data_IF_833406900171
#
_entry.id   IF_833406900171
#
_cell.length_a   1.000
_cell.length_b   1.000
_cell.length_c   1.000
_cell.angle_alpha   90.00
_cell.angle_beta   90.00
_cell.angle_gamma   90.00
#
_symmetry.space_group_name_H-M   'P 1'
#
loop_
_entity.id
_entity.type
_entity.pdbx_description
1 polymer ?
#
# COMPACT_ATOMS: atom_id res chain seq x y z
N UNK A 1 3.80 24.24 -58.53
CA UNK A 1 3.93 24.15 -57.86
C UNK A 1 3.03 24.85 -56.60
N UNK A 2 2.32 24.38 -55.90
CA UNK A 2 1.60 25.04 -54.74
C UNK A 2 1.87 24.07 -53.54
N UNK A 3 2.71 24.78 -52.64
CA UNK A 3 3.03 24.14 -51.37
C UNK A 3 1.81 24.27 -50.73
N UNK A 4 1.22 23.04 -50.31
CA UNK A 4 0.65 22.56 -48.90
C UNK A 4 1.46 22.83 -47.84
N UNK A 5 1.66 23.91 -46.81
CA UNK A 5 1.90 23.69 -45.85
C UNK A 5 1.08 22.89 -44.87
N UNK A 6 1.66 21.97 -44.42
CA UNK A 6 0.21 21.23 -43.69
C UNK A 6 0.97 21.23 -41.98
N UNK A 7 -0.13 22.61 -41.61
CA UNK A 7 0.32 23.44 -40.60
C UNK A 7 -0.45 21.74 -38.98
N UNK A 8 0.11 20.81 -39.04
CA UNK A 8 -0.38 19.84 -38.07
C UNK A 8 -0.18 20.69 -37.08
N UNK A 9 -1.21 21.80 -36.31
CA UNK A 9 -1.22 21.84 -35.04
C UNK A 9 -1.40 20.99 -34.23
N UNK A 10 -0.58 19.99 -33.17
CA UNK A 10 -0.53 18.89 -32.51
C UNK A 10 -1.61 19.46 -31.04
N UNK A 11 -2.69 18.66 -31.13
CA UNK A 11 -3.20 19.53 -29.88
C UNK A 11 -2.41 19.68 -28.62
N UNK A 12 -2.48 20.47 -27.53
CA UNK A 12 -1.53 20.63 -26.36
C UNK A 12 -1.84 19.03 -25.57
N UNK A 13 -0.72 18.13 -25.36
CA UNK A 13 -1.15 16.92 -24.43
C UNK A 13 -1.61 17.66 -23.12
N UNK A 14 -2.59 17.88 -22.92
CA UNK A 14 -3.30 18.09 -21.48
C UNK A 14 -3.22 16.76 -20.94
N UNK A 15 -2.37 16.70 -20.22
CA UNK A 15 -2.53 15.95 -18.72
C UNK A 15 -2.64 13.97 -18.45
N UNK A 16 -1.79 13.45 -19.46
CA UNK A 16 -2.05 12.15 -19.12
C UNK A 16 -1.65 12.14 -17.87
N UNK A 17 -2.79 11.81 -16.67
CA UNK A 17 -2.39 11.75 -15.61
C UNK A 17 -2.03 10.16 -15.44
N UNK A 18 -0.65 10.25 -14.84
CA UNK A 18 -0.34 8.71 -14.98
C UNK A 18 -1.44 7.96 -14.01
N UNK A 19 -2.31 7.16 -14.54
CA UNK A 19 -3.65 6.40 -13.49
C UNK A 19 -3.15 5.32 -12.27
N UNK A 20 -1.58 4.97 -13.09
CA UNK A 20 -0.88 4.07 -12.12
C UNK A 20 -0.56 5.29 -10.76
N UNK A 21 -0.01 6.25 -10.67
CA UNK A 21 0.42 6.99 -9.62
C UNK A 21 -1.06 6.91 -8.22
N UNK A 22 -0.28 6.83 -7.22
CA UNK A 22 -1.19 7.17 -5.66
C UNK A 22 -0.93 8.54 -5.25
N UNK A 23 -1.76 9.00 -5.57
CA UNK A 23 -1.94 10.41 -5.59
C UNK A 23 -1.48 11.37 -6.36
N UNK A 24 -0.25 12.09 -6.26
CA UNK A 24 0.38 13.14 -6.58
C UNK A 24 2.20 12.68 -6.89
N UNK A 25 2.18 11.22 -6.12
CA UNK A 25 3.43 10.85 -6.07
C UNK A 25 3.82 9.66 -7.15
N UNK A 26 5.25 9.64 -6.64
CA UNK A 26 5.96 9.17 -7.52
C UNK A 26 5.46 7.21 -7.84
N UNK A 27 4.85 6.89 -6.67
CA UNK A 27 4.51 5.28 -6.15
C UNK A 27 3.55 4.69 -7.30
N UNK A 28 3.47 4.01 -7.13
CA UNK A 28 2.74 2.74 -8.15
C UNK A 28 1.49 1.95 -7.51
N UNK A 29 -0.03 2.46 -7.87
CA UNK A 29 -0.65 1.78 -7.26
C UNK A 29 -1.07 0.25 -7.40
N UNK A 30 -1.05 -0.16 -8.70
CA UNK A 30 0.05 -1.63 -9.24
C UNK A 30 1.12 -2.14 -8.07
N UNK A 31 1.78 -1.67 -7.85
CA UNK A 31 2.91 -1.72 -7.03
C UNK A 31 2.78 -2.07 -5.28
N UNK A 32 1.55 -1.19 -4.91
CA UNK A 32 1.08 -1.23 -3.79
C UNK A 32 -0.03 -2.75 -3.70
N UNK A 33 -0.85 -2.99 -4.78
CA UNK A 33 -1.85 -3.96 -4.89
C UNK A 33 -0.46 -5.13 -4.70
N UNK A 34 0.35 -5.01 -5.64
CA UNK A 34 1.88 -6.73 -5.37
C UNK A 34 1.73 -6.85 -4.29
N UNK A 35 2.37 -5.82 -3.64
CA UNK A 35 2.76 -5.69 -2.63
C UNK A 35 2.20 -6.46 -1.50
N UNK A 36 1.02 -6.07 -1.19
CA UNK A 36 -0.01 -6.57 -0.35
C UNK A 36 -0.11 -7.60 -0.63
N UNK A 37 -0.91 -8.65 -1.64
CA UNK A 37 -0.68 -9.96 -2.30
C UNK A 37 0.29 -10.69 -2.31
N UNK A 38 1.42 -10.11 -2.03
CA UNK A 38 2.75 -10.68 -1.52
C UNK A 38 2.56 -11.10 0.16
N UNK A 39 2.23 -9.93 0.61
CA UNK A 39 2.24 -9.70 2.29
C UNK A 39 1.38 -11.01 2.78
N UNK A 40 0.07 -11.29 1.93
CA UNK A 40 -1.30 -12.11 2.32
C UNK A 40 -0.59 -13.62 1.69
N UNK A 41 0.42 -13.88 0.85
CA UNK A 41 0.51 -15.37 0.64
C UNK A 41 1.97 -15.55 1.64
N UNK A 42 2.76 -14.74 1.73
CA UNK A 42 3.84 -14.83 2.74
C UNK A 42 3.18 -14.96 4.11
N UNK A 43 2.10 -15.21 4.24
CA UNK A 43 1.65 -15.20 5.86
C UNK A 43 0.50 -16.29 5.66
N UNK A 44 0.24 -17.02 4.67
CA UNK A 44 -1.08 -17.84 4.08
C UNK A 44 0.15 -18.92 4.15
N UNK A 45 1.29 -18.94 3.84
CA UNK A 45 2.01 -20.42 2.90
C UNK A 45 2.64 -20.95 4.57
N UNK A 46 3.20 -20.01 5.84
CA UNK A 46 3.67 -20.11 6.66
C UNK A 46 2.54 -20.65 7.68
N UNK A 47 1.00 -20.88 7.40
CA UNK A 47 -0.32 -21.48 8.99
C UNK A 47 -0.11 -22.89 9.43
N UNK A 48 1.45 -24.14 8.51
CA UNK A 48 1.26 -24.82 8.59
C UNK A 48 1.93 -25.40 9.42
N UNK A 49 3.30 -24.72 10.12
CA UNK A 49 4.42 -24.50 10.57
C UNK A 49 4.00 -24.45 11.93
N UNK A 50 3.38 -25.14 12.89
CA UNK A 50 3.00 -24.77 14.85
C UNK A 50 4.21 -24.58 15.36
N UNK A 51 4.42 -23.23 15.92
CA UNK A 51 5.21 -22.97 16.76
C UNK A 51 6.64 -22.45 16.20
N UNK A 52 6.93 -21.99 15.06
CA UNK A 52 7.75 -21.75 14.99
C UNK A 52 8.16 -19.94 14.58
N UNK A 53 8.92 -18.96 15.00
CA UNK A 53 8.85 -17.27 14.43
C UNK A 53 9.51 -17.95 12.98
N UNK A 54 9.01 -17.22 12.05
CA UNK A 54 9.50 -16.93 10.97
C UNK A 54 10.03 -15.42 10.37
N UNK A 55 11.10 -15.30 9.70
CA UNK A 55 11.80 -14.54 8.91
C UNK A 55 11.05 -13.81 8.17
N UNK A 56 10.57 -12.74 8.12
CA UNK A 56 10.28 -11.89 6.39
C UNK A 56 11.02 -12.03 5.92
N UNK A 57 10.68 -12.43 4.13
CA UNK A 57 11.68 -12.09 3.17
C UNK A 57 12.10 -10.63 3.14
N UNK A 58 13.37 -10.41 3.22
CA UNK A 58 13.83 -8.99 2.97
C UNK A 58 13.38 -8.41 1.88
N UNK A 59 13.40 -8.88 0.63
CA UNK A 59 12.11 -7.84 -0.06
C UNK A 59 10.81 -7.43 -0.32
N UNK A 60 10.12 -8.18 0.87
CA UNK A 60 8.80 -7.72 1.39
C UNK A 60 9.01 -7.16 2.48
N UNK A 61 10.34 -7.06 3.44
CA UNK A 61 10.67 -6.03 4.50
C UNK A 61 10.98 -4.88 3.60
N UNK A 62 11.82 -4.64 2.87
CA UNK A 62 12.44 -3.60 2.15
C UNK A 62 10.89 -2.38 1.65
N UNK A 63 10.10 -3.35 0.81
CA UNK A 63 9.13 -2.88 0.40
C UNK A 63 7.78 -2.32 1.39
N UNK A 64 7.71 -3.08 2.63
CA UNK A 64 6.48 -2.41 3.93
C UNK A 64 7.48 -1.43 4.07
N UNK A 65 8.72 -1.12 4.30
CA UNK A 65 9.09 -0.29 4.94
C UNK A 65 9.05 1.03 4.54
N UNK A 66 9.22 1.29 2.72
CA UNK A 66 8.59 1.99 1.81
C UNK A 66 7.44 3.03 2.03
N UNK A 67 6.68 1.69 2.32
CA UNK A 67 5.28 1.48 2.64
C UNK A 67 4.29 2.76 3.86
N UNK A 68 5.73 2.09 5.04
CA UNK A 68 5.65 2.61 6.48
C UNK A 68 5.87 3.85 6.00
N UNK A 69 7.27 4.40 5.33
CA UNK A 69 7.81 6.05 5.28
C UNK A 69 6.59 7.00 4.35
N UNK A 70 5.87 6.00 3.38
CA UNK A 70 4.84 6.96 3.04
C UNK A 70 3.72 7.22 3.78
N UNK A 71 3.82 6.15 4.93
CA UNK A 71 2.05 6.26 5.55
C UNK A 71 2.25 7.60 6.62
N UNK A 72 4.15 7.81 6.76
CA UNK A 72 4.34 8.93 7.77
C UNK A 72 3.46 10.76 6.92
N UNK A 73 3.81 10.61 5.88
CA UNK A 73 3.14 11.68 5.05
C UNK A 73 1.71 11.61 5.26
N UNK A 74 0.77 12.82 5.67
CA UNK A 74 -0.33 12.90 6.24
C UNK A 74 -1.19 13.25 4.74
N UNK A 75 -0.97 14.21 3.97
CA UNK A 75 -1.19 14.64 2.69
C UNK A 75 -1.80 13.12 1.83
N UNK A 76 -0.96 11.81 2.03
CA UNK A 76 -1.00 10.76 1.35
C UNK A 76 -1.97 9.84 1.45
N UNK A 77 -2.23 9.89 3.10
CA UNK A 77 -3.14 9.27 3.62
C UNK A 77 -4.63 8.67 3.00
N UNK A 78 -5.03 10.03 2.25
CA UNK A 78 -6.53 10.03 1.67
C UNK A 78 -6.06 9.20 0.16
N UNK A 79 -5.36 9.26 -0.24
CA UNK A 79 -4.94 8.60 -1.57
C UNK A 79 -4.94 6.97 -1.28
N UNK A 80 -4.32 6.40 0.20
CA UNK A 80 -4.57 5.34 0.49
C UNK A 80 -5.49 4.52 1.06
N UNK A 81 -6.64 5.21 0.85
CA UNK A 81 -8.25 3.95 1.12
C UNK A 81 -8.58 3.56 0.05
N UNK A 82 -8.17 3.77 -0.98
CA UNK A 82 -8.23 2.54 -2.25
C UNK A 82 -7.77 0.66 -2.31
N UNK A 83 -6.77 0.93 -1.28
CA UNK A 83 -5.82 -0.49 -1.10
C UNK A 83 -6.28 -1.12 0.21
N UNK A 84 -7.49 -0.76 0.93
CA UNK A 84 -7.92 -1.95 2.30
C UNK A 84 -7.21 -2.13 3.25
N UNK A 85 -5.92 -1.34 3.32
CA UNK A 85 -4.75 -1.41 4.45
C UNK A 85 -5.25 -1.66 5.71
N UNK A 86 -6.15 -1.05 5.97
CA UNK A 86 -6.77 -1.74 7.85
C UNK A 86 -6.83 -2.95 7.85
N UNK A 87 -7.78 -3.47 6.56
CA UNK A 87 -8.19 -4.47 6.77
C UNK A 87 -7.18 -5.97 6.53
N UNK A 88 -6.36 -5.95 5.38
CA UNK A 88 -5.16 -6.79 5.16
C UNK A 88 -4.51 -6.60 6.45
N UNK A 89 -4.01 -5.75 6.87
CA UNK A 89 -2.95 -5.45 8.10
C UNK A 89 -3.55 -6.57 9.25
N UNK A 90 -4.63 -5.79 10.02
CA UNK A 90 -5.87 -6.14 10.87
C UNK A 90 -5.87 -8.12 10.99
N UNK A 91 -5.44 -8.59 9.76
CA UNK A 91 -5.99 -9.91 8.98
C UNK A 91 -4.48 -10.95 9.40
N UNK A 92 -3.17 -9.97 8.69
CA UNK A 92 -1.65 -10.48 8.91
C UNK A 92 -1.69 -10.34 10.15
N UNK A 93 -2.19 -9.10 11.50
CA UNK A 93 -1.96 -9.41 12.62
C UNK A 93 -2.63 -10.95 13.36
N UNK A 94 -3.11 -11.26 13.32
CA UNK A 94 -3.83 -12.62 13.65
C UNK A 94 -3.08 -14.17 13.68
N UNK A 95 -1.83 -13.56 12.85
CA UNK A 95 -1.05 -14.89 12.48
C UNK A 95 0.26 -14.97 13.33
N UNK A 96 0.51 -14.18 14.03
CA UNK A 96 1.29 -13.38 15.46
C UNK A 96 2.86 -14.62 15.26
N UNK A 97 3.14 -14.68 13.69
CA UNK A 97 4.87 -15.80 13.53
C UNK A 97 5.53 -14.77 13.13
N UNK A 98 6.00 -13.65 12.76
CA UNK A 98 6.64 -12.70 11.60
C UNK A 98 6.77 -11.33 12.97
N UNK A 99 7.27 -11.56 14.01
CA UNK A 99 7.56 -10.14 14.96
C UNK A 99 7.86 -9.24 13.90
N UNK A 100 8.76 -8.63 12.94
CA UNK A 100 9.22 -7.79 12.22
C UNK A 100 8.12 -7.42 11.37
N UNK A 101 7.33 -7.99 10.53
CA UNK A 101 5.65 -8.12 10.16
C UNK A 101 5.09 -7.14 11.06
N UNK A 102 4.75 -8.20 12.30
CA UNK A 102 3.97 -7.46 12.95
C UNK A 102 4.17 -6.12 13.14
N UNK A 103 5.58 -5.80 13.77
CA UNK A 103 6.22 -4.55 14.16
C UNK A 103 5.74 -2.97 13.26
N UNK A 104 6.02 -3.63 11.95
CA UNK A 104 5.70 -2.82 10.55
C UNK A 104 4.23 -2.49 10.36
N UNK A 105 3.64 -3.72 10.69
CA UNK A 105 1.67 -3.61 10.45
C UNK A 105 1.63 -2.54 11.46
N UNK A 106 2.08 -2.83 12.98
CA UNK A 106 1.55 -0.94 13.89
C UNK A 106 1.89 0.15 13.13
N UNK A 107 3.34 0.11 13.04
CA UNK A 107 4.30 1.05 12.55
C UNK A 107 3.06 1.64 11.45
N UNK A 108 2.27 1.48 10.58
CA UNK A 108 1.91 1.74 9.07
C UNK A 108 0.69 2.24 9.77
N UNK A 109 -0.17 1.11 10.73
CA UNK A 109 -1.68 1.09 11.44
C UNK A 109 -2.01 2.37 12.12
N UNK A 110 -0.45 2.58 13.04
CA UNK A 110 -0.58 3.54 13.85
C UNK A 110 -0.60 5.33 12.84
N UNK A 111 0.08 5.44 11.81
CA UNK A 111 -0.11 6.12 10.68
C UNK A 111 -1.38 6.52 10.47
N UNK A 112 -1.89 5.52 9.66
CA UNK A 112 -3.37 5.32 9.31
C UNK A 112 -4.38 6.14 10.39
N UNK A 113 -4.43 5.49 11.57
CA UNK A 113 -5.18 6.01 12.68
C UNK A 113 -5.11 7.63 12.96
N UNK A 114 -4.36 8.17 12.26
CA UNK A 114 -3.98 9.83 12.03
C UNK A 114 -5.10 10.79 11.51
N UNK A 115 -5.88 9.69 10.63
CA UNK A 115 -6.83 10.15 9.88
C UNK A 115 -8.17 9.26 10.63
N UNK A 116 -9.20 10.44 10.51
CA UNK A 116 -10.54 9.87 10.88
C UNK A 116 -10.86 8.91 10.27
N UNK A 117 -11.12 8.65 8.75
CA UNK A 117 -11.72 7.35 8.21
C UNK A 117 -11.08 6.25 8.53
N UNK A 118 -9.64 6.14 8.63
CA UNK A 118 -9.18 5.35 9.03
C UNK A 118 -9.36 5.14 10.16
N UNK A 119 -9.51 5.75 11.42
CA UNK A 119 -9.76 5.55 12.73
C UNK A 119 -11.09 4.89 13.02
N UNK A 120 -11.98 5.17 11.80
CA UNK A 120 -13.25 4.85 12.59
C UNK A 120 -12.94 3.42 12.03
N UNK A 121 -13.00 3.27 10.47
CA UNK A 121 -12.45 1.87 10.50
C UNK A 121 -11.89 0.67 11.52
N UNK A 122 -11.07 1.26 12.04
CA UNK A 122 -9.72 0.13 12.96
C UNK A 122 -11.14 -0.06 14.26
N UNK A 123 -11.66 1.35 14.56
CA UNK A 123 -12.49 1.05 15.70
C UNK A 123 -13.52 0.26 15.55
N UNK A 124 -14.12 0.29 14.17
CA UNK A 124 -14.86 -1.49 13.97
C UNK A 124 -14.53 -2.45 13.69
N UNK A 125 -13.03 -2.89 13.23
CA UNK A 125 -12.19 -3.85 12.88
C UNK A 125 -12.22 -4.73 13.99
N UNK A 126 -13.07 -5.79 13.84
CA UNK A 126 -13.29 -7.29 15.15
C UNK A 126 -11.41 -8.10 15.46
N UNK A 127 -10.60 -7.75 14.30
CA UNK A 127 -9.44 -8.47 14.40
C UNK A 127 -8.71 -7.48 15.50
N UNK A 128 -9.18 -5.93 15.83
CA UNK A 128 -7.98 -5.22 16.85
C UNK A 128 -8.51 -5.27 17.93
N UNK A 129 -9.61 -5.48 18.18
CA UNK A 129 -10.59 -5.90 19.73
C UNK A 129 -10.62 -7.28 20.01
#
# INVERSE_FOLDING_TARGET
MSNIEENGENPPVDGIKNEDTIGDTAYSKLWLYKLLMRVLREVNDNVSVENSICELDPGIEDELCILWDMTVDTEILCSLKEFDLVDIFSTVLTTQRFPRLTEICFGILANLAREDNFATIMCENSNLM
#
